data_IF_384552925460
#
_entry.id   IF_384552925460
#
_cell.length_a   1.000
_cell.length_b   1.000
_cell.length_c   1.000
_cell.angle_alpha   90.00
_cell.angle_beta   90.00
_cell.angle_gamma   90.00
#
_symmetry.space_group_name_H-M   'P 1'
#
loop_
_entity.id
_entity.type
_entity.pdbx_description
1 polymer ?
#
# COMPACT_ATOMS: atom_id res chain seq x y z
N UNK A 1 7.93 -8.53 19.98
CA UNK A 1 7.05 -7.41 20.07
C UNK A 1 5.63 -8.33 19.41
N UNK A 2 4.47 -7.63 19.05
CA UNK A 2 3.23 -8.40 18.66
C UNK A 2 2.98 -7.35 18.02
N UNK A 3 2.61 -8.14 16.08
CA UNK A 3 2.94 -6.93 15.47
C UNK A 3 1.00 -7.88 15.00
N UNK A 4 0.19 -6.88 13.63
CA UNK A 4 -0.63 -7.09 13.33
C UNK A 4 -0.59 -7.18 11.68
N UNK A 5 -0.59 -8.37 10.72
CA UNK A 5 -0.11 -7.82 9.77
C UNK A 5 -1.43 -6.56 8.97
N UNK A 6 -1.00 -6.40 8.16
CA UNK A 6 -1.80 -4.85 7.15
C UNK A 6 -0.97 -5.12 5.96
N UNK A 7 -0.95 -6.05 4.64
CA UNK A 7 -1.62 -6.99 4.68
C UNK A 7 -0.27 -8.13 4.94
N UNK A 8 0.74 -7.70 5.89
CA UNK A 8 1.73 -8.64 5.55
C UNK A 8 2.47 -7.90 6.63
N UNK A 9 3.79 -8.49 7.70
CA UNK A 9 4.56 -8.16 8.41
C UNK A 9 5.19 -6.61 8.21
N UNK A 10 5.80 -7.29 7.15
CA UNK A 10 6.30 -6.06 6.20
C UNK A 10 6.23 -5.18 6.01
N UNK A 11 4.52 -5.01 6.12
CA UNK A 11 3.65 -3.43 5.65
C UNK A 11 2.95 -2.67 6.79
N UNK A 12 3.12 -3.48 8.21
CA UNK A 12 2.11 -3.44 8.87
C UNK A 12 1.95 -2.12 9.75
N UNK A 13 2.95 -1.14 9.35
CA UNK A 13 2.85 0.16 9.52
C UNK A 13 2.06 1.09 9.07
N UNK A 14 1.49 0.75 7.66
CA UNK A 14 1.19 1.85 6.82
C UNK A 14 -0.51 1.92 7.38
N UNK A 15 -1.34 0.79 7.48
CA UNK A 15 -2.46 1.23 7.97
C UNK A 15 -2.51 1.97 9.35
N UNK A 16 -1.92 1.27 10.24
CA UNK A 16 -2.26 2.19 11.67
C UNK A 16 -1.21 3.82 11.92
N UNK A 17 -0.57 3.99 11.01
CA UNK A 17 -0.05 5.58 10.49
C UNK A 17 -0.79 6.23 10.35
N UNK A 18 -1.19 5.67 9.32
CA UNK A 18 -2.59 6.52 8.84
C UNK A 18 -4.26 6.59 9.44
N UNK A 19 -4.66 6.08 10.40
CA UNK A 19 -5.40 5.75 11.11
C UNK A 19 -5.25 6.84 12.12
N UNK A 20 -3.80 6.58 12.45
CA UNK A 20 -3.36 7.79 13.86
C UNK A 20 -3.49 8.92 13.32
N UNK A 21 -2.79 9.15 12.06
CA UNK A 21 -2.99 10.56 11.52
C UNK A 21 -4.49 11.15 11.27
N UNK A 22 -5.01 10.32 10.87
CA UNK A 22 -6.61 10.49 11.12
C UNK A 22 -7.11 11.23 12.21
N UNK A 23 -7.16 10.14 13.75
CA UNK A 23 -7.12 10.41 14.60
C UNK A 23 -6.66 11.98 15.34
N UNK A 24 -5.65 12.11 15.01
CA UNK A 24 -4.21 13.07 15.53
C UNK A 24 -4.54 14.34 15.05
N UNK A 25 -5.23 14.22 14.02
CA UNK A 25 -4.65 15.51 13.09
C UNK A 25 -6.35 16.00 12.17
N UNK A 26 -6.99 15.50 11.92
CA UNK A 26 -7.83 15.55 11.52
C UNK A 26 -9.24 16.41 12.45
N UNK A 27 -9.69 17.23 12.27
CA UNK A 27 -10.60 18.22 13.15
C UNK A 27 -11.91 16.96 13.77
N UNK A 28 -12.48 16.76 11.93
CA UNK A 28 -13.85 15.83 12.57
C UNK A 28 -13.51 14.47 12.68
N UNK A 29 -12.15 14.12 13.50
CA UNK A 29 -11.90 12.58 13.50
C UNK A 29 -12.77 11.84 15.18
N UNK A 30 -13.65 10.87 14.54
CA UNK A 30 -14.47 10.43 14.92
C UNK A 30 -13.84 8.72 15.25
N UNK A 31 -13.65 8.04 16.66
CA UNK A 31 -13.33 6.58 16.38
C UNK A 31 -14.41 5.93 16.25
N UNK A 32 -15.68 6.50 16.18
CA UNK A 32 -16.69 5.55 15.78
C UNK A 32 -16.32 5.48 14.13
N UNK A 33 -15.59 5.62 13.20
CA UNK A 33 -15.22 5.80 11.65
C UNK A 33 -14.04 4.46 12.08
N UNK A 34 -13.80 3.87 12.87
CA UNK A 34 -12.35 3.04 12.21
C UNK A 34 -12.89 1.54 11.51
N UNK A 35 -13.96 1.35 12.32
CA UNK A 35 -14.63 -0.10 11.70
C UNK A 35 -14.79 0.62 9.92
N UNK A 36 -15.82 1.41 9.91
CA UNK A 36 -15.77 1.94 7.99
C UNK A 36 -14.31 2.16 7.25
N UNK A 37 -13.33 2.59 7.97
CA UNK A 37 -12.11 2.51 7.61
C UNK A 37 -11.56 0.83 7.60
N UNK A 38 -11.18 0.20 8.28
CA UNK A 38 -11.01 -1.23 8.10
C UNK A 38 -11.72 -1.80 6.92
N UNK A 39 -12.61 -1.87 7.18
CA UNK A 39 -13.88 -2.46 5.99
C UNK A 39 -13.48 -2.18 4.75
N UNK A 40 -13.41 -1.00 4.82
CA UNK A 40 -12.95 -0.35 2.99
C UNK A 40 -11.45 -1.11 2.83
N UNK A 41 -10.50 -0.62 3.79
CA UNK A 41 -9.27 -1.17 3.74
C UNK A 41 -9.37 -2.66 3.69
N UNK A 42 -9.95 -3.43 4.23
CA UNK A 42 -10.03 -5.01 3.72
C UNK A 42 -10.38 -5.58 2.28
N UNK A 43 -11.67 -4.30 1.54
CA UNK A 43 -12.20 -4.41 0.59
C UNK A 43 -11.46 -4.46 -0.76
N UNK A 44 -10.53 -3.60 -0.56
CA UNK A 44 -9.56 -3.13 -1.78
C UNK A 44 -8.32 -3.85 -1.16
N UNK A 45 -7.77 -4.14 -0.24
CA UNK A 45 -6.67 -5.62 -0.19
C UNK A 45 -7.46 -7.27 -0.48
N UNK A 46 -8.88 -6.89 -0.52
CA UNK A 46 -9.28 -8.05 -1.17
C UNK A 46 -9.73 -8.41 -2.74
N UNK A 47 -9.43 -7.05 -3.40
CA UNK A 47 -9.70 -6.62 -4.70
C UNK A 47 -8.11 -7.57 -5.26
N UNK A 48 -7.00 -6.32 -4.94
CA UNK A 48 -5.75 -6.58 -4.74
C UNK A 48 -5.32 -8.13 -4.72
N UNK A 49 -5.72 -8.95 -3.81
CA UNK A 49 -5.32 -10.42 -3.39
C UNK A 49 -6.13 -11.40 -4.55
N UNK A 50 -6.92 -11.23 -5.33
CA UNK A 50 -7.73 -11.77 -5.46
C UNK A 50 -7.28 -11.96 -7.15
N UNK A 51 -6.86 -10.42 -7.68
CA UNK A 51 -7.12 -10.43 -8.91
C UNK A 51 -4.78 -10.19 -9.12
N UNK A 52 -4.46 -10.00 -8.24
CA UNK A 52 -3.29 -9.95 -8.53
C UNK A 52 -2.34 -10.99 -7.38
N UNK A 53 -2.06 -10.53 -6.52
CA UNK A 53 -1.45 -11.08 -5.23
C UNK A 53 -0.90 -9.86 -3.84
N UNK A 54 -0.77 -10.30 -3.26
CA UNK A 54 -0.19 -9.41 -2.16
C UNK A 54 1.16 -10.18 -1.16
N UNK A 55 1.64 -10.61 -1.85
CA UNK A 55 3.34 -11.71 -1.77
C UNK A 55 4.10 -10.97 -2.59
N UNK A 56 5.18 -10.41 -2.00
CA UNK A 56 6.92 -9.88 -1.78
C UNK A 56 7.37 -10.93 -3.01
N UNK A 57 7.12 -12.12 -2.51
CA UNK A 57 7.56 -13.01 -3.58
C UNK A 57 6.89 -13.37 -4.56
N UNK A 58 5.44 -12.92 -4.79
CA UNK A 58 4.86 -13.19 -6.34
C UNK A 58 5.24 -12.14 -6.97
N UNK A 59 4.79 -10.66 -6.40
CA UNK A 59 5.03 -9.39 -6.97
C UNK A 59 6.17 -8.43 -6.62
N UNK A 60 6.65 -8.61 -5.96
CA UNK A 60 7.22 -7.63 -5.07
C UNK A 60 6.65 -6.88 -4.39
N UNK A 61 7.41 -5.59 -3.26
CA UNK A 61 6.89 -5.19 -2.33
C UNK A 61 5.82 -4.48 -2.88
N UNK A 62 5.38 -3.70 -4.18
CA UNK A 62 4.31 -3.38 -4.46
C UNK A 62 2.99 -4.18 -3.70
N UNK A 63 3.37 -5.34 -3.64
CA UNK A 63 2.11 -6.41 -3.37
C UNK A 63 1.88 -6.31 -1.65
N UNK A 64 2.89 -5.72 -1.40
CA UNK A 64 3.00 -5.46 0.11
C UNK A 64 2.84 -4.27 0.78
N UNK A 65 3.94 -3.36 0.54
CA UNK A 65 3.39 -2.01 0.98
C UNK A 65 2.44 -1.30 0.21
N UNK A 66 2.47 -1.45 -1.26
CA UNK A 66 1.90 -0.91 -2.24
C UNK A 66 0.01 -1.48 -2.25
N UNK A 67 -0.13 -2.54 -1.76
CA UNK A 67 -1.47 -2.76 -1.33
C UNK A 67 -1.78 -2.55 -0.11
N UNK A 68 -0.62 -2.16 0.95
CA UNK A 68 -1.24 -1.30 2.57
C UNK A 68 -1.11 0.24 2.34
N UNK A 69 -0.65 0.99 1.52
CA UNK A 69 -0.99 2.11 0.95
C UNK A 69 -2.62 2.43 0.36
N UNK A 70 -2.32 1.48 -0.65
CA UNK A 70 -3.94 1.42 -1.47
C UNK A 70 -4.83 1.21 -0.45
N UNK A 71 -4.87 0.23 0.55
CA UNK A 71 -6.15 0.11 1.25
C UNK A 71 -5.98 0.95 2.29
N UNK A 72 -5.13 1.73 2.90
CA UNK A 72 -4.88 2.78 3.62
C UNK A 72 -5.61 4.13 3.18
N UNK A 73 -5.70 4.34 1.44
CA UNK A 73 -6.05 5.83 1.36
C UNK A 73 -7.63 5.79 0.64
N UNK A 74 -7.97 4.18 0.08
CA UNK A 74 -9.28 4.06 0.17
C UNK A 74 -10.10 4.33 1.72
N UNK A 75 -9.78 3.58 2.60
CA UNK A 75 -10.37 3.94 4.32
C UNK A 75 -10.21 5.08 4.60
N UNK A 76 -9.29 5.67 4.15
CA UNK A 76 -9.06 7.38 5.16
C UNK A 76 -10.16 8.17 3.94
N UNK A 77 -9.91 7.95 2.44
CA UNK A 77 -11.00 8.30 1.72
C UNK A 77 -12.41 8.20 2.09
N UNK A 78 -13.18 6.79 2.26
CA UNK A 78 -14.38 6.61 3.15
C UNK A 78 -14.76 7.64 4.19
N UNK A 79 -14.18 7.80 5.24
CA UNK A 79 -14.06 8.05 6.40
C UNK A 79 -13.61 9.50 6.18
N UNK A 80 -13.41 10.13 5.37
CA UNK A 80 -13.76 11.47 5.42
C UNK A 80 -15.06 12.00 4.43
N UNK A 81 -15.83 11.01 4.01
CA UNK A 81 -16.74 11.33 2.93
C UNK A 81 -16.63 11.04 1.64
N UNK A 82 -15.74 10.27 0.74
CA UNK A 82 -15.49 10.16 0.01
C UNK A 82 -16.55 9.58 -0.79
N UNK A 83 -17.17 9.39 -1.60
CA UNK A 83 -17.85 8.56 -2.97
C UNK A 83 -17.47 7.29 -3.71
N UNK A 84 -18.02 5.79 -3.20
CA UNK A 84 -17.41 4.58 -3.80
C UNK A 84 -15.93 5.35 -4.87
N UNK A 85 -16.28 6.15 -6.20
CA UNK A 85 -15.76 6.26 -6.93
C UNK A 85 -14.11 7.03 -7.02
N UNK A 86 -14.01 7.81 -5.78
CA UNK A 86 -13.25 8.56 -5.01
C UNK A 86 -12.54 7.44 -4.47
N UNK A 87 -13.13 6.78 -3.47
CA UNK A 87 -12.48 5.50 -2.82
C UNK A 87 -11.57 5.01 -3.75
N UNK A 88 -12.28 4.34 -4.72
CA UNK A 88 -11.29 3.78 -6.11
C UNK A 88 -10.27 4.53 -6.34
N UNK A 89 -10.43 5.62 -6.52
CA UNK A 89 -9.64 6.64 -7.21
C UNK A 89 -8.25 6.68 -6.02
N UNK A 90 -8.76 7.06 -4.69
CA UNK A 90 -7.57 6.88 -3.62
C UNK A 90 -6.65 5.69 -3.72
N UNK A 91 -7.40 4.83 -3.57
CA UNK A 91 -6.88 3.26 -3.85
C UNK A 91 -5.71 2.96 -5.17
N UNK A 92 -6.60 3.63 -6.36
CA UNK A 92 -5.64 3.78 -7.49
C UNK A 92 -4.27 4.41 -7.59
N UNK A 93 -4.63 5.77 -7.04
CA UNK A 93 -3.50 6.26 -7.03
C UNK A 93 -2.13 6.22 -6.02
N UNK A 94 -2.71 5.59 -4.98
CA UNK A 94 -1.50 5.18 -4.01
C UNK A 94 -1.36 3.48 -5.00
N UNK A 95 -1.32 3.02 -5.14
CA UNK A 95 -1.24 1.28 -5.85
C UNK A 95 -0.25 1.86 -7.34
N UNK A 96 -0.70 3.35 -7.86
CA UNK A 96 0.37 3.20 -9.02
C UNK A 96 1.84 3.73 -8.48
N UNK A 97 1.64 4.77 -7.72
CA UNK A 97 3.13 5.39 -6.97
C UNK A 97 3.89 4.18 -6.18
N UNK A 98 3.72 2.74 -6.55
CA UNK A 98 4.56 1.77 -6.24
C UNK A 98 4.53 0.95 -7.42
N UNK A 99 3.95 1.14 -8.50
CA UNK A 99 4.21 0.20 -8.98
C UNK A 99 5.51 -0.03 -9.44
N UNK A 100 5.65 -1.63 -9.65
CA UNK A 100 7.47 -2.16 -9.91
C UNK A 100 8.33 -2.49 -9.46
N UNK A 101 7.78 -1.94 -7.66
CA UNK A 101 8.27 -1.77 -6.99
C UNK A 101 8.80 -3.14 -5.89
N UNK A 102 9.97 -3.60 -6.06
CA UNK A 102 10.57 -4.83 -6.00
C UNK A 102 10.96 -5.13 -4.50
N UNK A 103 10.57 -6.13 -4.07
CA UNK A 103 11.49 -7.08 -2.54
C UNK A 103 12.71 -7.62 -2.86
N UNK A 104 13.41 -6.79 -1.61
CA UNK A 104 14.50 -7.17 -2.28
C UNK A 104 15.95 -6.48 -0.77
N UNK A 105 15.40 -6.65 0.86
CA UNK A 105 16.03 -6.25 1.95
C UNK A 105 17.26 -6.75 2.15
N UNK A 106 18.14 -5.73 2.89
CA UNK A 106 18.67 -5.56 2.84
C UNK A 106 19.31 -7.04 4.06
N UNK A 107 20.44 -7.71 3.52
CA UNK A 107 20.01 -9.50 4.65
C UNK A 107 19.17 -9.70 5.05
N UNK A 108 18.42 -9.59 4.39
CA UNK A 108 16.97 -10.51 4.04
C UNK A 108 16.33 -9.97 5.31
N UNK A 109 16.64 -8.76 6.08
CA UNK A 109 15.79 -8.13 6.86
C UNK A 109 14.86 -7.30 6.72
N UNK A 110 13.70 -7.42 7.79
CA UNK A 110 12.39 -6.57 7.22
C UNK A 110 13.08 -5.55 8.23
N UNK A 111 13.79 -4.31 7.87
CA UNK A 111 14.35 -3.52 8.43
C UNK A 111 14.35 -2.36 7.28
N UNK A 112 15.30 -2.40 6.04
CA UNK A 112 15.92 -1.43 5.49
C UNK A 112 15.82 -2.04 4.35
N UNK A 113 15.00 -1.91 3.07
CA UNK A 113 14.19 -0.43 3.13
C UNK A 113 12.60 -0.68 3.76
N UNK A 114 12.64 -1.56 4.32
CA UNK A 114 10.88 -2.27 4.55
C UNK A 114 10.39 -0.53 6.01
N UNK A 115 11.45 0.11 6.80
CA UNK A 115 10.92 0.89 7.27
C UNK A 115 10.49 1.54 6.93
N UNK A 116 11.09 2.50 5.91
CA UNK A 116 10.90 3.70 5.39
C UNK A 116 9.77 3.99 4.23
N UNK A 117 9.91 2.52 3.83
CA UNK A 117 8.86 2.61 2.65
C UNK A 117 7.59 2.18 3.62
N UNK A 118 7.60 1.86 4.40
CA UNK A 118 5.98 2.08 5.39
C UNK A 118 5.74 3.65 5.81
N UNK A 119 6.47 4.22 6.01
CA UNK A 119 6.27 5.71 6.07
C UNK A 119 6.29 6.29 5.09
N UNK A 120 6.45 5.84 4.12
CA UNK A 120 6.71 6.63 2.28
C UNK A 120 4.97 6.03 2.23
N UNK A 121 4.71 4.83 2.25
CA UNK A 121 3.54 3.80 1.96
C UNK A 121 2.20 5.02 2.87
N UNK A 122 2.39 5.27 4.03
CA UNK A 122 1.58 6.19 4.48
C UNK A 122 1.19 7.70 4.08
N UNK A 123 2.40 8.16 4.03
CA UNK A 123 2.36 9.58 2.93
C UNK A 123 1.50 9.27 2.15
N UNK A 124 1.63 8.64 1.16
CA UNK A 124 1.44 8.53 0.04
C UNK A 124 -0.07 8.44 -0.23
N UNK A 125 -0.77 7.53 0.68
CA UNK A 125 -1.79 6.93 1.44
C UNK A 125 -2.45 8.59 1.73
N UNK A 126 -1.93 9.45 2.67
CA UNK A 126 -3.12 10.52 3.01
C UNK A 126 -2.89 11.19 1.91
N UNK A 127 -1.94 11.44 1.19
CA UNK A 127 -2.09 12.36 -0.07
C UNK A 127 -2.80 12.00 -1.02
N UNK A 128 -3.15 10.82 -1.39
CA UNK A 128 -4.22 9.70 -2.44
C UNK A 128 -5.10 10.08 -2.13
N UNK A 129 -5.70 9.68 -0.80
CA UNK A 129 -6.94 10.39 -0.32
C UNK A 129 -7.31 11.89 -0.73
N UNK A 130 -6.38 12.61 -0.13
CA UNK A 130 -6.50 13.91 -0.04
C UNK A 130 -7.03 14.49 -1.77
N UNK A 131 -6.46 14.14 -2.79
CA UNK A 131 -6.12 14.12 -4.35
C UNK A 131 -7.67 13.53 -5.02
N UNK A 132 -8.31 12.52 -4.29
CA UNK A 132 -9.38 11.50 -4.80
C UNK A 132 -10.33 12.71 -4.22
N UNK A 133 -10.21 13.15 -2.84
CA UNK A 133 -11.66 14.42 -2.11
C UNK A 133 -11.70 15.36 -2.96
N UNK A 134 -10.52 16.16 -3.53
CA UNK A 134 -10.65 17.25 -4.23
C UNK A 134 -10.75 16.85 -5.79
N UNK A 135 -10.90 15.88 -6.30
CA UNK A 135 -11.31 15.55 -7.78
C UNK A 135 -12.79 15.14 -7.81
N UNK A 136 -13.78 14.69 -8.67
CA UNK A 136 -14.50 14.26 -8.82
C UNK A 136 -14.69 12.89 -8.97
N UNK A 137 -14.18 12.25 -8.59
CA UNK A 137 -13.36 10.18 -8.48
C UNK A 137 -13.94 10.22 -10.20
N UNK A 138 -12.96 10.97 -11.67
CA UNK A 138 -12.87 10.20 -12.39
C UNK A 138 -11.85 10.35 -12.72
N UNK A 139 -11.40 8.81 -12.99
CA UNK A 139 -9.64 8.54 -13.16
C UNK A 139 -9.62 7.87 -14.88
N UNK A 140 -8.08 8.55 -14.93
CA UNK A 140 -7.26 8.22 -16.50
C UNK A 140 -7.48 6.76 -16.46
N UNK A 141 -6.98 6.05 -15.52
CA UNK A 141 -6.58 5.16 -15.00
C UNK A 141 -7.85 4.21 -14.53
N UNK A 142 -8.10 2.88 -14.30
CA UNK A 142 -9.00 2.60 -13.29
C UNK A 142 -8.18 1.90 -12.68
N UNK A 143 -8.31 0.95 -10.92
CA UNK A 143 -7.98 0.43 -10.25
C UNK A 143 -7.86 -0.75 -10.60
N UNK A 144 -8.51 -1.53 -11.85
CA UNK A 144 -8.65 -2.46 -12.44
C UNK A 144 -7.31 -2.42 -13.08
N UNK A 145 -7.19 -1.36 -13.97
CA UNK A 145 -5.85 -1.62 -14.82
C UNK A 145 -4.76 -1.26 -14.25
N UNK A 146 -4.68 -0.87 -12.78
CA UNK A 146 -3.69 -0.56 -11.99
C UNK A 146 -3.36 -1.71 -11.07
N UNK A 147 -4.19 -2.79 -10.72
CA UNK A 147 -4.05 -3.61 -10.15
C UNK A 147 -3.04 -5.22 -11.00
N UNK A 148 -4.51 -5.07 -12.57
CA UNK A 148 -3.29 -5.90 -13.70
C UNK A 148 -1.94 -5.43 -14.56
N UNK A 149 -1.85 -4.14 -13.97
CA UNK A 149 -0.52 -3.73 -14.26
C UNK A 149 0.91 -4.23 -12.87
N UNK A 150 -0.12 -4.04 -11.84
CA UNK A 150 0.45 -4.70 -10.39
C UNK A 150 1.33 -6.14 -10.77
N UNK A 151 -0.09 -7.09 -11.55
CA UNK A 151 0.08 -8.40 -11.80
C UNK A 151 0.86 -8.91 -13.18
N UNK A 152 1.25 -7.92 -14.06
CA UNK A 152 1.86 -8.10 -15.02
C UNK A 152 3.23 -7.60 -15.01
N UNK A 153 3.76 -6.40 -14.18
CA UNK A 153 4.98 -6.30 -13.55
C UNK A 153 5.46 -7.15 -12.61
N UNK A 154 4.83 -7.73 -11.86
CA UNK A 154 4.69 -8.46 -10.85
C UNK A 154 5.52 -10.07 -11.85
N UNK A 155 4.94 -10.91 -12.75
CA UNK A 155 5.30 -11.33 -13.56
C UNK A 155 6.53 -11.64 -14.19
N UNK A 156 6.98 -10.18 -14.80
CA UNK A 156 7.42 -9.90 -15.71
C UNK A 156 9.14 -9.59 -14.64
N UNK A 157 8.82 -9.45 -13.15
CA UNK A 157 9.74 -9.20 -12.36
C UNK A 157 10.99 -10.53 -12.33
N UNK A 158 12.40 -10.50 -12.06
CA UNK A 158 13.16 -10.91 -12.16
C UNK A 158 13.36 -12.08 -10.73
N UNK A 159 13.11 -13.09 -10.57
CA UNK A 159 12.73 -13.95 -9.20
C UNK A 159 13.71 -13.20 -8.39
N UNK A 160 14.95 -13.08 -8.30
CA UNK A 160 16.11 -12.40 -7.98
C UNK A 160 15.44 -11.06 -6.94
N UNK A 161 14.46 -10.96 -7.71
CA UNK A 161 14.10 -9.49 -6.78
C UNK A 161 12.59 -9.34 -6.39
N UNK A 162 12.60 -10.66 -5.85
CA UNK A 162 11.21 -11.35 -5.20
C UNK A 162 11.50 -11.92 -3.87
N UNK A 163 11.95 -11.01 -2.92
CA UNK A 163 12.19 -11.88 -1.27
C UNK A 163 13.10 -12.69 -1.38
N UNK A 164 14.49 -12.87 -2.32
CA UNK A 164 15.53 -14.21 -2.10
C UNK A 164 16.53 -13.78 -1.57
N UNK A 165 16.80 -12.67 -1.19
CA UNK A 165 17.91 -11.65 -0.72
C UNK A 165 19.03 -12.07 -1.62
N UNK A 166 18.80 -12.64 -2.99
CA UNK A 166 19.93 -12.39 -4.20
C UNK A 166 20.16 -11.54 -4.82
N UNK A 167 19.44 -10.19 -4.76
CA UNK A 167 19.77 -9.32 -6.12
C UNK A 167 19.57 -8.09 -5.19
N UNK A 168 18.92 -6.95 -5.96
CA UNK A 168 18.61 -5.92 -5.39
C UNK A 168 19.32 -5.21 -4.20
N UNK A 169 18.75 -4.67 -3.32
CA UNK A 169 20.15 -3.90 -2.17
C UNK A 169 20.58 -5.04 -1.29
N UNK A 170 20.36 -6.06 -1.45
CA UNK A 170 20.21 -6.99 -0.73
C UNK A 170 21.78 -7.22 -1.12
N UNK A 171 22.72 -7.14 -2.18
CA UNK A 171 24.08 -7.68 -2.49
C UNK A 171 24.78 -6.36 -2.98
N UNK A 172 24.21 -5.47 -3.08
CA UNK A 172 24.72 -4.14 -3.73
C UNK A 172 25.06 -3.14 -2.60
N UNK A 173 25.50 -3.46 -1.43
CA UNK A 173 25.61 -3.16 0.09
C UNK A 173 27.54 -2.78 -0.05
N UNK A 174 28.40 -1.91 0.10
CA UNK A 174 29.67 -2.05 0.59
C UNK A 174 29.48 -2.75 1.73
N UNK A 175 30.76 -3.58 1.68
CA UNK A 175 30.68 -4.06 2.94
C UNK A 175 31.67 -2.95 3.87
N UNK A 176 30.77 -2.42 5.23
CA UNK A 176 30.96 -1.95 6.29
C UNK A 176 30.63 -2.35 7.24
#
# INVERSE_FOLDING_TARGET
>A
AQIVTAPTNGAAGVIPATLRYYLDHVPSASISKIPEFLLTAAAIGGLIKNNASISGAEVGCQGEVGSAAAMAAAGLCAILGGTPQQVENAAEIALEHHLGMTCDPIKGLVQAPCIERNGLGAIKAVSAASLALRGDGIHLVSLDACIETMRQTGIDMNSKYKETSLGGLAVNLPEC
#
